data_IF_956977220697
#
_entry.id   IF_956977220697
#
_cell.length_a   1.000
_cell.length_b   1.000
_cell.length_c   1.000
_cell.angle_alpha   90.00
_cell.angle_beta   90.00
_cell.angle_gamma   90.00
#
_symmetry.space_group_name_H-M   'P 1'
#
loop_
_entity.id
_entity.type
_entity.pdbx_description
1 polymer ?
#
# COMPACT_ATOMS: atom_id res chain seq x y z
N UNK A 1 -35.56 -28.93 -20.13
CA UNK A 1 -34.79 -29.81 -19.36
C UNK A 1 -33.09 -28.92 -18.44
N UNK A 2 -33.25 -29.25 -17.42
CA UNK A 2 -32.85 -27.77 -16.63
C UNK A 2 -31.25 -28.83 -16.88
N UNK A 3 -29.90 -28.24 -16.80
CA UNK A 3 -28.75 -28.81 -17.62
C UNK A 3 -27.91 -29.50 -15.88
N UNK A 4 -28.14 -30.70 -16.61
CA UNK A 4 -27.47 -31.69 -15.65
C UNK A 4 -26.67 -31.37 -14.29
N UNK A 5 -25.42 -30.70 -14.54
CA UNK A 5 -24.78 -29.92 -13.97
C UNK A 5 -25.14 -28.74 -12.23
N UNK A 6 -26.33 -28.02 -13.06
CA UNK A 6 -27.48 -27.18 -12.32
C UNK A 6 -28.27 -28.28 -11.24
N UNK A 7 -28.10 -29.63 -12.00
CA UNK A 7 -28.87 -30.63 -10.49
C UNK A 7 -27.58 -31.25 -9.48
N UNK A 8 -26.91 -31.24 -10.60
CA UNK A 8 -25.59 -31.99 -9.44
C UNK A 8 -25.21 -30.97 -8.23
N UNK A 9 -24.80 -29.52 -8.62
CA UNK A 9 -24.85 -28.62 -7.98
C UNK A 9 -25.97 -28.59 -7.11
N UNK A 10 -26.88 -28.91 -7.15
CA UNK A 10 -28.43 -28.23 -6.07
C UNK A 10 -28.20 -29.47 -5.26
N UNK A 11 -27.94 -30.60 -5.88
CA UNK A 11 -27.98 -32.39 -4.42
C UNK A 11 -26.88 -32.09 -3.92
N UNK A 12 -25.53 -31.25 -4.55
CA UNK A 12 -24.63 -31.06 -3.62
C UNK A 12 -24.85 -30.38 -2.46
N UNK A 13 -25.85 -29.00 -2.63
CA UNK A 13 -25.76 -28.11 -1.67
C UNK A 13 -27.12 -28.10 -0.62
N UNK A 14 -27.58 -28.77 -1.19
CA UNK A 14 -28.91 -29.58 -0.41
C UNK A 14 -29.33 -29.88 1.04
N UNK A 15 -27.90 -30.63 1.06
CA UNK A 15 -27.38 -31.11 2.92
C UNK A 15 -26.26 -30.10 3.41
N UNK A 16 -25.59 -29.48 2.85
CA UNK A 16 -24.80 -28.23 3.58
C UNK A 16 -25.71 -27.42 4.38
N UNK A 17 -25.68 -27.73 5.32
CA UNK A 17 -25.87 -26.96 6.70
C UNK A 17 -24.96 -26.32 6.98
N UNK A 18 -25.30 -24.67 6.33
CA UNK A 18 -24.19 -23.54 6.41
C UNK A 18 -24.16 -23.49 8.04
N UNK A 19 -23.00 -23.04 8.78
CA UNK A 19 -22.60 -22.86 10.04
C UNK A 19 -23.24 -21.88 9.97
N UNK A 20 -24.49 -21.12 11.90
CA UNK A 20 -24.53 -19.68 12.21
C UNK A 20 -23.71 -18.57 11.47
N UNK A 21 -24.65 -17.51 11.09
CA UNK A 21 -23.49 -16.23 10.98
C UNK A 21 -22.61 -15.92 11.75
N UNK A 22 -22.87 -16.01 13.63
CA UNK A 22 -22.34 -15.80 14.23
C UNK A 22 -20.97 -17.00 14.74
N UNK A 23 -21.60 -18.17 14.45
CA UNK A 23 -20.20 -18.84 14.56
C UNK A 23 -19.35 -18.74 12.99
N UNK A 24 -19.29 -18.09 11.82
CA UNK A 24 -18.54 -18.38 10.63
C UNK A 24 -17.94 -16.41 11.86
N UNK A 25 -18.74 -15.88 12.35
CA UNK A 25 -17.83 -14.68 12.43
C UNK A 25 -17.07 -15.07 13.84
N UNK A 26 -17.50 -15.53 14.27
CA UNK A 26 -16.41 -16.09 15.80
C UNK A 26 -15.37 -16.90 14.93
N UNK A 27 -15.73 -17.80 14.38
CA UNK A 27 -14.06 -18.02 13.27
C UNK A 27 -13.29 -17.27 12.60
N UNK A 28 -13.80 -16.25 11.71
CA UNK A 28 -13.43 -14.91 11.54
C UNK A 28 -12.32 -14.57 12.17
N UNK A 29 -12.64 -14.01 13.03
CA UNK A 29 -12.10 -13.05 15.10
C UNK A 29 -11.09 -13.85 14.93
N UNK A 30 -11.14 -15.44 15.39
CA UNK A 30 -10.31 -16.60 16.09
C UNK A 30 -9.24 -16.64 15.25
N UNK A 31 -9.37 -16.33 14.15
CA UNK A 31 -8.23 -16.75 12.72
C UNK A 31 -7.84 -15.47 12.82
N UNK A 32 -7.97 -14.26 12.89
CA UNK A 32 -7.20 -13.16 12.89
C UNK A 32 -6.75 -12.85 14.82
N UNK A 33 -7.16 -13.38 15.33
CA UNK A 33 -6.51 -13.13 16.67
C UNK A 33 -5.30 -14.47 16.41
N UNK A 34 -5.45 -15.70 15.94
CA UNK A 34 -4.09 -16.51 15.95
C UNK A 34 -3.08 -15.72 15.17
N UNK A 35 -3.43 -15.42 13.96
CA UNK A 35 -2.39 -14.79 13.33
C UNK A 35 -1.61 -13.88 14.21
N UNK A 36 -2.09 -12.91 14.77
CA UNK A 36 -1.42 -11.96 15.92
C UNK A 36 -0.17 -12.64 16.87
N UNK A 37 -0.73 -13.75 17.02
CA UNK A 37 0.26 -14.10 18.33
C UNK A 37 1.12 -15.17 18.02
N UNK A 38 1.17 -15.59 16.56
CA UNK A 38 2.20 -16.28 15.82
C UNK A 38 3.19 -15.58 15.15
N UNK A 39 3.01 -14.18 15.16
CA UNK A 39 4.12 -13.32 14.81
C UNK A 39 4.76 -12.79 15.73
N UNK A 40 4.77 -12.96 17.22
CA UNK A 40 5.97 -12.48 18.66
C UNK A 40 6.63 -13.77 18.98
N UNK A 41 6.71 -14.75 18.47
CA UNK A 41 7.58 -16.08 18.98
C UNK A 41 8.79 -17.04 18.17
N UNK A 42 9.61 -15.92 17.71
CA UNK A 42 10.13 -16.31 16.76
C UNK A 42 11.65 -15.77 17.10
N UNK A 43 12.18 -15.42 18.36
CA UNK A 43 13.79 -15.09 18.81
C UNK A 43 13.65 -16.48 20.03
N UNK A 44 14.74 -17.20 20.27
CA UNK A 44 15.26 -17.89 20.90
C UNK A 44 14.84 -19.28 21.56
N UNK A 45 15.42 -20.39 21.23
CA UNK A 45 15.52 -21.40 21.94
C UNK A 45 16.77 -22.03 21.14
N UNK A 46 18.49 -21.74 21.13
CA UNK A 46 19.07 -22.44 20.53
C UNK A 46 19.82 -23.69 22.08
N UNK A 47 19.34 -25.03 21.41
CA UNK A 47 20.17 -26.17 21.96
C UNK A 47 20.76 -26.20 22.70
N UNK A 48 20.42 -27.22 23.92
CA UNK A 48 21.20 -28.38 24.57
C UNK A 48 20.73 -29.81 25.04
N UNK A 49 20.78 -30.46 24.22
CA UNK A 49 20.35 -32.20 24.38
C UNK A 49 21.85 -32.72 24.30
N UNK A 50 21.31 -33.29 25.88
CA UNK A 50 22.32 -34.51 26.21
C UNK A 50 21.53 -34.97 27.69
N UNK A 51 20.78 -35.93 26.83
CA UNK A 51 21.01 -37.17 27.34
C UNK A 51 20.68 -38.25 29.08
N UNK A 52 20.06 -38.70 29.38
CA UNK A 52 20.34 -40.14 30.17
C UNK A 52 20.36 -39.24 32.02
N UNK A 53 19.80 -39.95 32.67
CA UNK A 53 19.45 -41.67 32.95
C UNK A 53 18.99 -41.63 34.28
N UNK A 54 18.58 -42.81 34.89
CA UNK A 54 18.16 -42.74 36.08
C UNK A 54 19.29 -43.49 37.06
N UNK A 55 19.77 -43.06 38.23
CA UNK A 55 19.41 -43.60 39.88
C UNK A 55 20.20 -42.68 40.77
N UNK A 56 19.37 -43.16 41.94
CA UNK A 56 19.23 -43.52 43.17
C UNK A 56 21.00 -42.60 43.99
N UNK A 57 20.65 -42.42 45.42
CA UNK A 57 21.46 -42.48 46.54
C UNK A 57 22.92 -41.11 46.49
N UNK A 58 22.03 -40.20 47.54
CA UNK A 58 22.76 -39.73 48.91
C UNK A 58 24.51 -39.64 48.52
N UNK A 59 24.83 -38.48 49.65
CA UNK A 59 26.35 -38.21 50.25
C UNK A 59 27.15 -37.26 49.92
N UNK A 60 26.65 -35.54 50.45
CA UNK A 60 27.83 -35.74 51.67
C UNK A 60 29.18 -34.63 51.03
N UNK A 61 28.83 -33.70 51.77
CA UNK A 61 30.28 -32.41 51.69
C UNK A 61 30.97 -31.92 50.57
N UNK A 62 30.70 -30.19 50.44
CA UNK A 62 31.39 -29.57 51.23
C UNK A 62 31.13 -28.28 49.86
N UNK A 63 30.62 -27.08 50.28
CA UNK A 63 29.71 -26.15 49.53
C UNK A 63 31.05 -24.86 49.76
N UNK A 64 31.85 -24.51 49.12
CA UNK A 64 32.56 -23.58 49.01
C UNK A 64 31.68 -22.57 48.15
N UNK A 65 31.36 -21.18 48.43
CA UNK A 65 30.12 -20.71 47.09
C UNK A 65 31.19 -19.56 46.51
N UNK A 66 31.30 -19.85 45.03
CA UNK A 66 31.72 -18.54 43.97
C UNK A 66 31.20 -17.32 44.01
N UNK A 67 32.13 -16.65 44.42
CA UNK A 67 32.51 -14.77 44.46
C UNK A 67 31.67 -14.44 43.17
N UNK A 68 30.85 -13.04 43.90
CA UNK A 68 29.73 -12.07 42.51
C UNK A 68 30.59 -11.32 41.94
N UNK A 69 29.97 -11.19 40.37
CA UNK A 69 31.01 -10.34 39.79
C UNK A 69 31.14 -8.63 39.83
N UNK A 70 31.91 -8.10 39.46
CA UNK A 70 32.46 -6.96 39.74
C UNK A 70 31.26 -5.71 38.87
N UNK A 71 30.98 -5.29 39.39
CA UNK A 71 30.24 -3.59 38.90
C UNK A 71 31.35 -2.74 38.46
N UNK A 72 30.79 -2.44 37.37
CA UNK A 72 31.21 -1.33 36.37
C UNK A 72 30.72 0.04 36.43
N UNK A 73 31.44 1.14 37.22
CA UNK A 73 30.88 2.17 37.45
C UNK A 73 31.09 3.45 36.06
N UNK A 74 30.01 4.25 35.68
CA UNK A 74 30.46 4.98 34.24
C UNK A 74 31.39 6.05 35.02
N UNK A 75 31.91 6.54 33.85
CA UNK A 75 32.42 7.49 33.61
C UNK A 75 32.43 8.40 32.43
N UNK A 76 32.25 9.70 32.56
CA UNK A 76 32.35 11.14 31.87
C UNK A 76 32.68 11.89 32.13
N UNK A 77 33.77 12.86 31.99
CA UNK A 77 33.40 13.93 30.79
C UNK A 77 34.94 14.28 30.05
N UNK A 78 34.76 15.11 29.03
CA UNK A 78 35.10 16.14 28.24
C UNK A 78 36.78 16.24 27.71
N UNK A 79 36.65 16.31 26.21
CA UNK A 79 37.41 17.51 25.90
C UNK A 79 37.67 18.07 24.27
N UNK A 80 36.69 19.10 23.70
CA UNK A 80 36.86 19.72 22.49
C UNK A 80 38.50 19.98 21.98
N UNK A 81 38.75 19.76 20.92
CA UNK A 81 39.02 20.84 20.41
C UNK A 81 38.70 21.28 18.57
N UNK A 82 37.94 22.07 18.44
CA UNK A 82 37.75 23.38 17.21
C UNK A 82 39.30 22.99 16.38
N UNK A 83 38.97 22.79 15.29
CA UNK A 83 39.64 23.00 14.13
C UNK A 83 38.76 23.12 12.85
N UNK A 84 38.66 24.75 12.23
CA UNK A 84 38.01 25.16 10.73
C UNK A 84 39.50 25.86 10.26
N UNK A 85 39.32 26.46 9.08
CA UNK A 85 38.78 25.36 7.65
C UNK A 85 40.20 26.23 6.56
N UNK A 86 40.47 25.53 5.65
CA UNK A 86 41.29 25.93 4.57
C UNK A 86 40.73 25.38 3.33
N UNK A 87 40.41 26.72 2.23
CA UNK A 87 40.33 26.51 1.02
C UNK A 87 41.95 26.77 0.13
N UNK A 88 41.88 27.03 -0.91
CA UNK A 88 41.59 26.39 -1.99
C UNK A 88 42.83 26.19 -3.44
N UNK A 89 42.47 24.48 -4.27
CA UNK A 89 43.49 24.97 -5.22
C UNK A 89 42.80 24.77 -6.52
N UNK A 90 42.45 26.22 -7.36
CA UNK A 90 42.15 25.80 -8.55
C UNK A 90 43.07 25.42 -9.73
N UNK A 91 42.46 24.77 -10.37
CA UNK A 91 43.34 23.72 -11.96
C UNK A 91 42.72 23.55 -12.82
N UNK A 92 42.67 24.58 -13.82
CA UNK A 92 42.57 24.34 -15.13
C UNK A 92 42.98 24.74 -16.17
N UNK A 93 43.60 24.99 -17.58
CA UNK A 93 43.12 23.99 -18.39
C UNK A 93 43.89 23.21 -19.06
N UNK A 94 43.41 21.93 -19.89
CA UNK A 94 43.78 21.82 -21.51
C UNK A 94 43.51 20.48 -22.29
N UNK A 95 42.64 20.29 -22.87
CA UNK A 95 42.71 20.06 -24.43
C UNK A 95 42.55 18.44 -24.56
N UNK A 96 41.51 18.19 -25.50
CA UNK A 96 41.11 17.65 -26.79
C UNK A 96 41.40 15.80 -26.86
N UNK A 97 40.27 15.84 -27.39
CA UNK A 97 39.83 14.56 -28.26
C UNK A 97 38.56 14.62 -28.58
N UNK A 98 38.36 15.43 -29.51
CA UNK A 98 37.00 14.90 -30.76
C UNK A 98 36.60 13.84 -30.90
N UNK A 99 35.83 12.96 -30.97
CA UNK A 99 35.36 11.77 -31.39
C UNK A 99 34.17 12.08 -32.05
N UNK A 100 33.88 12.42 -33.27
CA UNK A 100 33.03 12.81 -34.52
C UNK A 100 31.92 11.64 -34.58
N UNK A 101 31.01 10.97 -33.67
CA UNK A 101 30.41 9.96 -33.75
C UNK A 101 29.24 11.14 -34.82
N UNK A 102 28.65 10.23 -35.66
CA UNK A 102 27.92 10.65 -36.92
C UNK A 102 26.12 10.92 -36.41
N UNK A 103 25.66 11.73 -36.71
CA UNK A 103 24.28 12.19 -36.78
C UNK A 103 23.54 11.68 -37.23
N UNK A 104 23.15 10.23 -36.57
CA UNK A 104 21.98 9.51 -37.16
C UNK A 104 21.04 10.65 -37.06
N UNK A 105 20.62 11.03 -37.99
CA UNK A 105 19.08 11.65 -38.43
C UNK A 105 17.65 10.35 -37.99
N UNK A 106 17.57 9.92 -37.17
CA UNK A 106 16.18 9.63 -36.31
C UNK A 106 15.23 10.55 -36.61
N UNK A 107 14.49 10.54 -37.23
CA UNK A 107 13.05 11.34 -37.69
C UNK A 107 12.19 11.23 -36.31
N UNK A 108 11.50 11.83 -36.28
CA UNK A 108 10.74 11.77 -35.04
C UNK A 108 9.90 10.92 -34.89
N UNK A 109 9.80 9.54 -34.30
CA UNK A 109 9.71 8.54 -33.93
C UNK A 109 8.35 8.34 -33.54
N UNK A 110 7.06 8.62 -34.47
CA UNK A 110 5.70 8.83 -33.58
C UNK A 110 5.41 7.88 -33.40
N UNK A 111 6.13 6.94 -32.45
CA UNK A 111 5.36 5.62 -31.63
C UNK A 111 4.33 6.28 -31.07
N UNK A 112 3.35 5.40 -31.67
CA UNK A 112 1.78 5.71 -31.12
C UNK A 112 2.27 5.42 -29.39
N UNK A 113 1.24 6.47 -28.87
CA UNK A 113 1.43 6.22 -27.37
C UNK A 113 0.66 4.75 -26.53
N UNK A 114 2.03 4.15 -25.75
CA UNK A 114 1.61 2.92 -25.40
C UNK A 114 0.57 2.69 -24.33
N UNK A 115 -0.68 2.11 -24.56
CA UNK A 115 -2.18 1.88 -24.34
C UNK A 115 -2.04 1.51 -23.21
N UNK A 116 -0.63 0.53 -22.42
CA UNK A 116 -0.80 -0.31 -21.60
C UNK A 116 -0.38 0.81 -20.13
N UNK A 117 -0.40 0.57 -18.80
CA UNK A 117 0.28 1.37 -18.18
C UNK A 117 1.10 0.52 -17.81
N UNK A 118 2.53 1.31 -17.72
CA UNK A 118 3.98 0.67 -17.37
C UNK A 118 4.07 0.43 -15.65
N UNK A 119 4.77 -0.73 -15.10
CA UNK A 119 4.78 -0.95 -13.93
C UNK A 119 5.46 0.02 -12.99
N UNK A 120 6.06 0.90 -13.64
CA UNK A 120 6.92 1.90 -12.67
C UNK A 120 5.49 3.25 -12.71
N UNK A 121 4.50 2.90 -12.99
CA UNK A 121 3.53 3.71 -12.43
C UNK A 121 2.47 3.88 -11.90
N UNK A 122 2.76 3.10 -10.68
CA UNK A 122 2.05 2.27 -10.07
C UNK A 122 3.48 2.15 -8.75
N UNK A 123 2.64 2.93 -7.44
CA UNK A 123 4.06 2.56 -6.13
C UNK A 123 4.56 1.62 -6.13
N UNK A 124 5.81 1.63 -5.54
CA UNK A 124 6.29 0.68 -4.87
C UNK A 124 6.25 0.51 -3.60
N UNK A 125 6.84 -0.51 -3.10
CA UNK A 125 7.62 -0.42 -2.09
C UNK A 125 8.88 0.35 -1.18
N UNK A 126 9.57 1.05 -1.92
CA UNK A 126 10.39 2.04 -1.48
C UNK A 126 9.26 3.29 -1.35
N UNK A 127 8.44 3.46 -1.62
CA UNK A 127 7.60 4.51 -1.30
C UNK A 127 6.60 4.85 -1.02
N UNK A 128 6.39 3.38 0.21
CA UNK A 128 5.66 3.25 1.24
C UNK A 128 6.15 3.31 2.60
N UNK A 129 5.81 3.64 3.66
CA UNK A 129 6.32 3.74 5.00
C UNK A 129 6.99 1.88 5.53
N UNK A 130 8.14 1.70 5.89
CA UNK A 130 8.84 0.29 6.09
C UNK A 130 7.68 -0.55 7.10
N UNK A 131 8.07 -1.70 6.84
CA UNK A 131 6.71 -2.75 7.40
C UNK A 131 5.63 -3.31 5.77
N UNK A 132 5.75 -2.41 5.10
CA UNK A 132 4.49 -2.90 3.98
C UNK A 132 5.51 -4.39 3.05
N UNK A 133 4.99 -5.01 2.51
CA UNK A 133 5.03 -6.04 1.91
C UNK A 133 3.91 -5.81 0.87
N UNK A 134 4.32 -6.58 -0.73
CA UNK A 134 3.38 -6.43 -1.92
C UNK A 134 2.88 -7.83 -2.46
N UNK A 135 1.39 -7.70 -2.08
CA UNK A 135 0.79 -8.88 -1.89
C UNK A 135 0.84 -9.24 -3.66
N UNK A 136 0.57 -10.92 -4.00
CA UNK A 136 0.59 -10.64 -5.11
C UNK A 136 -1.03 -11.53 -5.66
N UNK A 137 -1.72 -11.03 -4.79
CA UNK A 137 -3.43 -12.10 -4.87
C UNK A 137 -4.10 -11.16 -5.59
N UNK A 138 -5.07 -11.76 -6.64
CA UNK A 138 -6.21 -10.84 -6.87
C UNK A 138 -6.91 -10.11 -6.14
N UNK A 139 -7.02 -9.19 -6.60
CA UNK A 139 -7.10 -7.61 -5.93
C UNK A 139 -9.02 -7.70 -6.00
N UNK A 140 -9.52 -7.20 -4.83
CA UNK A 140 -10.91 -7.84 -5.26
C UNK A 140 -11.09 -6.23 -5.39
N UNK A 141 -12.66 -5.87 -5.91
CA UNK A 141 -12.68 -4.72 -5.93
C UNK A 141 -13.88 -3.76 -5.60
N UNK A 142 -13.88 -4.75 -4.60
CA UNK A 142 -14.72 -3.94 -3.36
C UNK A 142 -14.20 -2.71 -2.77
N UNK A 143 -13.08 -2.65 -2.81
CA UNK A 143 -12.34 -0.92 -2.26
C UNK A 143 -12.56 0.25 -2.99
N UNK A 144 -12.84 0.04 -3.61
CA UNK A 144 -12.71 0.94 -4.74
C UNK A 144 -14.02 1.66 -4.44
N UNK A 145 -14.26 3.38 -5.28
CA UNK A 145 -15.09 4.48 -4.68
C UNK A 145 -16.49 4.24 -5.09
N UNK A 146 -16.46 3.80 -6.19
CA UNK A 146 -17.47 2.69 -7.41
C UNK A 146 -18.27 2.04 -6.50
N UNK A 147 -17.55 1.10 -6.38
CA UNK A 147 -18.11 0.02 -5.02
C UNK A 147 -19.04 0.79 -3.98
N UNK A 148 -18.41 2.00 -3.19
CA UNK A 148 -18.68 2.83 -2.03
C UNK A 148 -20.20 3.73 -2.30
N UNK A 149 -20.09 4.08 -3.73
CA UNK A 149 -20.73 4.91 -4.45
C UNK A 149 -22.23 4.02 -4.76
N UNK A 150 -22.32 3.03 -4.85
CA UNK A 150 -23.91 1.83 -4.53
C UNK A 150 -24.57 1.81 -3.55
N UNK A 151 -24.20 2.63 -2.53
CA UNK A 151 -24.77 2.95 -0.91
C UNK A 151 -25.20 4.47 -1.35
N UNK A 152 -25.10 5.08 -2.45
CA UNK A 152 -25.94 6.74 -2.72
C UNK A 152 -27.35 5.89 -3.85
N UNK A 153 -28.74 6.35 -3.51
CA UNK A 153 -29.76 5.71 -3.56
C UNK A 153 -29.94 6.47 -5.06
N UNK A 154 -29.14 7.76 -5.72
CA UNK A 154 -29.40 8.30 -6.99
C UNK A 154 -28.40 7.48 -7.83
N UNK A 155 -28.50 7.57 -9.53
CA UNK A 155 -27.34 6.94 -10.45
C UNK A 155 -26.57 7.65 -10.49
N UNK A 156 -25.32 7.43 -9.89
CA UNK A 156 -24.06 8.19 -10.20
C UNK A 156 -22.80 7.95 -11.17
N UNK A 157 -22.22 8.46 -12.30
CA UNK A 157 -21.68 7.86 -13.31
C UNK A 157 -20.43 7.21 -12.59
N UNK A 158 -20.12 6.53 -13.42
CA UNK A 158 -19.38 5.35 -13.82
C UNK A 158 -17.68 5.91 -13.55
N UNK A 159 -16.87 5.52 -12.98
CA UNK A 159 -15.59 6.01 -13.41
C UNK A 159 -14.66 5.81 -14.20
N UNK A 160 -15.14 3.96 -14.15
CA UNK A 160 -14.13 3.71 -15.82
C UNK A 160 -14.62 4.31 -17.39
N UNK A 161 -15.37 4.99 -17.50
CA UNK A 161 -15.57 5.38 -18.39
C UNK A 161 -14.72 5.93 -19.59
N UNK A 162 -14.22 5.55 -20.29
CA UNK A 162 -12.97 5.96 -20.95
C UNK A 162 -11.32 5.66 -20.36
N UNK A 163 -11.43 4.45 -19.46
CA UNK A 163 -10.29 4.27 -19.28
C UNK A 163 -9.87 2.78 -20.44
N UNK A 164 -8.87 3.34 -21.01
CA UNK A 164 -8.19 2.56 -21.83
C UNK A 164 -7.34 0.93 -21.11
N UNK A 165 -6.75 1.36 -20.22
CA UNK A 165 -6.36 -0.13 -19.82
C UNK A 165 -6.05 0.37 -18.38
N UNK A 166 -5.91 -0.53 -17.32
CA UNK A 166 -5.77 -0.17 -15.85
C UNK A 166 -4.94 -1.16 -15.32
N UNK A 167 -3.95 -0.83 -14.24
CA UNK A 167 -3.35 -1.63 -13.42
C UNK A 167 -3.01 -1.83 -11.88
N UNK A 168 -3.37 -2.55 -11.01
CA UNK A 168 -3.30 -2.72 -9.94
C UNK A 168 -2.18 -3.02 -9.05
N UNK A 169 -1.69 -2.75 -7.79
CA UNK A 169 -0.92 -3.12 -6.88
C UNK A 169 -1.91 -2.78 -5.15
N UNK A 170 -1.63 -4.17 -4.62
CA UNK A 170 -1.74 -3.90 -3.01
C UNK A 170 -0.41 -4.20 -2.69
N UNK A 171 -0.29 -3.48 -1.11
CA UNK A 171 0.75 -3.93 -0.31
C UNK A 171 0.00 -3.79 1.50
N UNK A 172 0.58 -5.40 1.87
CA UNK A 172 -0.27 -5.22 3.07
C UNK A 172 0.80 -5.23 4.34
N UNK A 173 0.60 -4.56 5.53
CA UNK A 173 1.59 -4.73 6.61
C UNK A 173 0.80 -4.87 7.66
N UNK A 174 1.40 -5.61 9.02
CA UNK A 174 0.34 -5.91 10.09
C UNK A 174 -0.31 -4.91 10.52
N UNK A 175 -0.91 -3.72 10.06
CA UNK A 175 -1.41 -2.68 11.13
C UNK A 175 -2.36 -2.04 9.97
N UNK A 176 -1.97 -2.26 8.95
CA UNK A 176 -2.54 -1.52 7.45
C UNK A 176 -2.35 -2.23 6.10
N UNK A 177 -3.31 -2.26 4.93
CA UNK A 177 -3.42 -2.40 3.82
C UNK A 177 -3.55 -1.09 2.97
N UNK A 178 -2.59 -1.29 1.31
CA UNK A 178 -3.07 -0.28 0.75
C UNK A 178 -3.34 -0.83 -0.48
N UNK A 179 -4.81 -0.76 -1.69
CA UNK A 179 -4.34 -0.85 -2.66
C UNK A 179 -4.50 0.41 -3.75
N UNK A 180 -3.75 0.10 -4.61
CA UNK A 180 -4.41 1.01 -5.75
C UNK A 180 -4.22 0.58 -7.32
N UNK A 181 -5.08 1.62 -7.91
CA UNK A 181 -6.01 1.39 -8.74
C UNK A 181 -5.32 2.41 -10.20
N UNK A 182 -4.32 2.28 -10.96
CA UNK A 182 -3.68 3.14 -11.63
C UNK A 182 -4.60 2.89 -13.34
N UNK A 183 -5.10 3.53 -13.89
CA UNK A 183 -6.11 3.88 -14.98
C UNK A 183 -5.59 4.86 -16.00
N UNK A 184 -5.54 4.82 -17.46
CA UNK A 184 -4.77 5.39 -18.19
C UNK A 184 -6.42 5.44 -19.03
N UNK A 185 -5.78 7.10 -19.91
CA UNK A 185 -7.14 7.31 -20.23
C UNK A 185 -6.91 8.43 -21.36
N UNK A 186 -7.73 8.97 -22.18
CA UNK A 186 -7.33 10.47 -22.60
C UNK A 186 -7.08 11.29 -21.96
N UNK A 187 -6.10 12.28 -21.83
CA UNK A 187 -6.10 13.50 -21.30
C UNK A 187 -7.14 13.98 -20.83
N UNK A 188 -8.35 14.57 -21.97
CA UNK A 188 -9.48 14.85 -21.37
C UNK A 188 -10.19 13.82 -20.63
N UNK A 189 -10.13 12.71 -20.98
CA UNK A 189 -11.00 11.63 -19.88
C UNK A 189 -10.42 12.01 -18.62
N UNK A 190 -9.49 11.97 -18.65
CA UNK A 190 -8.48 11.73 -17.30
C UNK A 190 -8.89 13.01 -16.31
N UNK A 191 -9.20 14.01 -17.13
CA UNK A 191 -9.67 15.21 -16.39
C UNK A 191 -10.95 15.20 -16.38
N UNK A 192 -11.66 14.17 -16.98
CA UNK A 192 -13.61 14.17 -16.54
C UNK A 192 -13.49 13.14 -15.85
N UNK A 193 -12.37 11.98 -15.60
CA UNK A 193 -12.76 10.79 -14.53
C UNK A 193 -12.84 11.69 -13.04
N UNK A 194 -11.51 12.87 -12.93
CA UNK A 194 -11.32 13.11 -11.87
C UNK A 194 -13.06 13.91 -11.46
N UNK A 195 -13.46 15.12 -12.56
CA UNK A 195 -14.47 15.46 -12.36
C UNK A 195 -16.09 14.76 -11.86
N UNK A 196 -16.01 13.40 -12.44
CA UNK A 196 -16.70 12.04 -12.15
C UNK A 196 -17.07 12.16 -10.76
N UNK A 197 -15.28 11.69 -10.32
CA UNK A 197 -14.84 11.55 -8.79
C UNK A 197 -15.77 12.75 -7.79
N UNK A 198 -15.46 13.82 -7.99
CA UNK A 198 -16.09 15.06 -7.22
C UNK A 198 -17.82 15.15 -7.59
N UNK A 199 -18.34 14.58 -8.41
CA UNK A 199 -19.66 14.67 -8.54
C UNK A 199 -20.13 13.54 -7.80
N UNK A 200 -19.78 12.27 -7.99
CA UNK A 200 -19.91 11.13 -7.00
C UNK A 200 -20.23 11.97 -5.32
N UNK A 201 -19.23 12.34 -5.02
CA UNK A 201 -19.08 12.73 -3.74
C UNK A 201 -20.36 13.71 -3.52
N UNK A 202 -20.35 14.94 -4.29
CA UNK A 202 -21.02 15.72 -4.08
C UNK A 202 -22.81 15.73 -4.77
N UNK A 203 -23.08 14.69 -5.65
CA UNK A 203 -24.41 13.95 -5.86
C UNK A 203 -25.10 13.18 -5.39
N UNK A 204 -24.17 12.45 -4.76
CA UNK A 204 -24.19 11.53 -3.70
C UNK A 204 -25.50 11.47 -2.63
N UNK A 205 -26.25 10.98 -3.17
CA UNK A 205 -27.71 10.69 -1.79
C UNK A 205 -27.60 9.31 -0.92
N UNK A 206 -27.35 9.48 -0.12
CA UNK A 206 -26.99 8.53 0.89
C UNK A 206 -28.57 7.67 1.03
N UNK A 207 -28.38 6.04 0.60
CA UNK A 207 -29.46 5.24 1.00
C UNK A 207 -29.75 4.89 2.00
N UNK A 208 -28.90 5.70 3.20
CA UNK A 208 -29.41 5.06 4.91
C UNK A 208 -29.06 6.07 5.17
N UNK A 209 -29.59 5.97 6.39
CA UNK A 209 -29.01 7.20 7.42
C UNK A 209 -27.46 6.83 8.17
N UNK A 210 -26.81 7.55 8.61
CA UNK A 210 -25.34 7.35 8.71
C UNK A 210 -24.66 7.73 7.57
N UNK A 211 -24.81 7.02 6.15
CA UNK A 211 -24.04 6.76 5.19
C UNK A 211 -23.65 8.02 4.36
N UNK A 212 -22.54 8.67 4.15
CA UNK A 212 -22.04 9.86 3.82
C UNK A 212 -20.98 9.72 2.51
N UNK A 213 -20.55 10.57 2.12
CA UNK A 213 -19.32 10.99 0.80
C UNK A 213 -18.91 12.39 1.42
N UNK A 214 -17.71 12.79 1.41
CA UNK A 214 -17.08 13.99 1.44
C UNK A 214 -15.64 14.28 0.55
N UNK A 215 -15.36 15.34 0.24
CA UNK A 215 -13.99 15.67 -0.30
C UNK A 215 -13.64 15.91 1.32
N UNK A 216 -12.41 15.66 1.24
CA UNK A 216 -11.29 16.27 2.65
C UNK A 216 -10.58 17.38 2.92
N UNK A 217 -9.81 16.85 1.13
CA UNK A 217 -8.82 17.66 1.02
C UNK A 217 -8.77 17.59 -0.54
N UNK A 218 -7.90 18.59 -0.97
CA UNK A 218 -8.00 18.74 -2.81
C UNK A 218 -6.54 19.60 -2.72
N UNK A 219 -5.77 19.24 -4.12
CA UNK A 219 -4.48 19.84 -4.41
C UNK A 219 -3.49 19.24 -3.38
N UNK A 220 -3.38 18.00 -3.20
CA UNK A 220 -2.66 17.39 -2.78
C UNK A 220 -0.90 16.67 -3.13
N UNK A 221 -1.33 17.10 -4.48
CA UNK A 221 -0.33 16.59 -5.58
C UNK A 221 -0.50 16.28 -7.28
N UNK A 222 0.64 16.50 -7.87
CA UNK A 222 0.13 16.18 -9.56
C UNK A 222 -0.77 17.07 -10.09
N UNK A 223 -1.20 17.08 -11.51
CA UNK A 223 -1.58 18.13 -12.00
C UNK A 223 -3.32 18.53 -11.16
N UNK A 224 -3.34 16.89 -10.84
CA UNK A 224 -5.09 17.39 -9.55
C UNK A 224 -4.58 15.95 -8.96
N UNK A 225 -5.51 16.09 -7.60
CA UNK A 225 -5.59 15.38 -6.49
C UNK A 225 -6.06 15.81 -5.72
N UNK A 226 -7.45 14.94 -4.83
CA UNK A 226 -7.87 14.75 -3.23
C UNK A 226 -8.09 13.28 -3.14
N UNK A 227 -8.34 13.97 -1.33
CA UNK A 227 -8.97 12.89 -0.61
C UNK A 227 -10.19 12.76 -0.31
N UNK A 228 -10.90 11.77 -0.84
CA UNK A 228 -12.21 11.36 -0.41
C UNK A 228 -12.65 10.66 1.10
N UNK A 229 -13.36 11.18 1.95
CA UNK A 229 -13.88 10.48 2.98
C UNK A 229 -15.18 9.95 2.46
N UNK A 230 -15.38 8.41 3.26
CA UNK A 230 -16.57 8.04 3.52
C UNK A 230 -16.95 7.26 4.56
N UNK A 231 -18.17 7.44 4.81
CA UNK A 231 -18.76 6.53 6.36
C UNK A 231 -19.99 5.50 5.41
N UNK A 232 -19.72 4.18 5.87
CA UNK A 232 -20.52 3.43 4.70
C UNK A 232 -20.90 2.21 5.31
N UNK A 233 -22.57 2.31 5.94
CA UNK A 233 -22.79 1.10 7.29
C UNK A 233 -21.90 1.33 7.91
N UNK A 234 -21.66 2.65 8.86
CA UNK A 234 -20.80 2.55 9.44
C UNK A 234 -19.24 2.24 9.87
N UNK A 235 -18.60 2.48 8.49
CA UNK A 235 -17.15 1.70 8.33
C UNK A 235 -16.60 3.31 7.90
N UNK A 236 -15.66 3.50 8.45
CA UNK A 236 -15.36 4.97 7.48
C UNK A 236 -14.03 4.42 6.30
N UNK A 237 -14.15 5.30 5.90
CA UNK A 237 -13.25 4.84 4.26
C UNK A 237 -12.53 6.19 3.64
N UNK A 238 -11.49 5.93 3.65
CA UNK A 238 -10.35 6.54 2.62
C UNK A 238 -10.02 6.52 1.02
N UNK A 239 -10.21 7.56 0.35
CA UNK A 239 -9.85 7.24 -1.15
C UNK A 239 -9.19 8.26 -1.80
N UNK A 240 -7.49 7.84 -1.84
CA UNK A 240 -6.80 9.28 -2.39
C UNK A 240 -7.24 9.01 -4.14
N UNK A 241 -6.89 10.05 -4.34
CA UNK A 241 -6.80 9.89 -6.30
C UNK A 241 -6.15 11.02 -6.37
N UNK A 242 -4.70 10.94 -7.69
CA UNK A 242 -4.31 11.73 -8.22
C UNK A 242 -4.27 11.48 -9.77
N UNK A 243 -4.33 12.47 -9.98
CA UNK A 243 -3.41 12.85 -11.88
C UNK A 243 -2.54 13.45 -11.90
N UNK A 244 -1.70 12.79 -13.30
CA UNK A 244 -0.61 12.94 -13.97
C UNK A 244 -0.94 12.65 -15.40
N UNK A 245 -0.76 13.64 -16.56
CA UNK A 245 -1.24 13.69 -17.47
C UNK A 245 -2.72 12.94 -17.83
N UNK A 246 -2.23 11.62 -18.44
CA UNK A 246 -3.50 11.07 -18.89
C UNK A 246 -3.36 9.88 -18.23
N UNK A 247 -2.81 9.99 -16.96
CA UNK A 247 -2.67 8.64 -15.84
C UNK A 247 -3.77 9.26 -14.89
N UNK A 248 -4.94 8.47 -13.89
CA UNK A 248 -5.78 8.96 -13.05
C UNK A 248 -5.17 7.31 -11.98
N UNK A 249 -4.40 7.75 -10.67
CA UNK A 249 -4.23 6.72 -9.74
C UNK A 249 -5.56 6.72 -8.46
N UNK A 250 -6.24 5.42 -7.58
CA UNK A 250 -6.98 5.55 -6.83
C UNK A 250 -6.35 4.81 -6.06
N UNK A 251 -6.59 5.23 -4.86
CA UNK A 251 -5.66 4.20 -3.56
C UNK A 251 -6.77 4.57 -2.57
N UNK A 252 -7.38 2.99 -2.33
CA UNK A 252 -7.60 2.86 -0.39
C UNK A 252 -6.58 2.82 0.48
N UNK A 253 -6.76 3.85 1.29
CA UNK A 253 -6.12 4.11 2.63
C UNK A 253 -6.71 3.79 4.05
N UNK A 254 -6.10 3.91 4.81
CA UNK A 254 -6.22 3.61 6.23
C UNK A 254 -7.64 4.86 6.51
N UNK A 255 -8.29 4.63 7.34
CA UNK A 255 -9.37 5.16 7.98
C UNK A 255 -9.41 6.74 8.64
N UNK A 256 -7.91 6.69 9.20
CA UNK A 256 -7.64 7.69 9.87
C UNK A 256 -6.54 8.25 9.26
N UNK A 257 -6.26 8.18 8.09
CA UNK A 257 -5.15 8.93 7.14
C UNK A 257 -5.82 10.36 7.13
N UNK A 258 -4.96 11.22 7.51
CA UNK A 258 -5.11 12.69 7.35
C UNK A 258 -4.62 13.72 5.99
N UNK A 259 -5.19 14.53 5.68
CA UNK A 259 -4.82 15.16 4.73
C UNK A 259 -2.96 15.68 4.30
N UNK A 260 -2.65 16.00 5.69
CA UNK A 260 -0.70 15.73 5.26
C UNK A 260 -0.66 14.38 5.16
N UNK A 261 -0.67 13.61 5.40
CA UNK A 261 -0.47 12.10 5.23
C UNK A 261 -0.85 11.97 3.70
N UNK A 262 -1.85 11.81 3.10
CA UNK A 262 -2.74 11.89 2.35
C UNK A 262 -1.42 12.78 1.16
N UNK A 263 -0.80 13.71 1.38
CA UNK A 263 0.01 14.59 0.54
C UNK A 263 1.06 13.89 0.32
N UNK A 264 1.47 13.11 1.41
CA UNK A 264 2.70 12.43 0.93
C UNK A 264 2.56 10.80 0.11
N UNK A 265 1.68 10.39 0.24
CA UNK A 265 1.23 9.54 -0.74
C UNK A 265 0.78 10.21 -2.45
N UNK A 266 0.08 10.85 -2.14
CA UNK A 266 0.00 12.02 -3.48
C UNK A 266 1.31 12.26 -3.78
N UNK A 267 2.14 12.66 -3.35
CA UNK A 267 3.37 13.50 -4.00
C UNK A 267 4.19 11.84 -4.52
N UNK A 268 4.35 11.13 -3.63
CA UNK A 268 4.40 9.92 -4.31
C UNK A 268 4.22 9.31 -5.87
N UNK A 269 2.77 9.20 -5.67
CA UNK A 269 1.66 8.44 -6.60
C UNK A 269 2.11 9.88 -7.84
N UNK A 270 1.68 10.85 -7.71
CA UNK A 270 2.43 11.88 -8.95
C UNK A 270 3.91 11.68 -9.10
N UNK A 271 4.69 10.75 -8.63
CA UNK A 271 6.20 11.08 -9.27
C UNK A 271 5.85 9.68 -10.30
N UNK A 272 5.34 8.13 -9.31
CA UNK A 272 5.16 8.05 -10.58
C UNK A 272 4.84 7.37 -11.46
N UNK A 273 3.19 7.88 -11.57
CA UNK A 273 2.14 8.56 -12.86
C UNK A 273 3.20 9.27 -13.45
N UNK A 274 4.06 10.13 -13.04
CA UNK A 274 5.03 10.80 -14.02
C UNK A 274 5.71 9.93 -15.38
N UNK A 275 6.73 8.72 -14.38
CA UNK A 275 7.27 8.32 -15.03
C UNK A 275 7.03 6.91 -16.12
N UNK A 276 5.28 6.93 -15.65
CA UNK A 276 4.30 6.27 -16.92
C UNK A 276 3.50 7.07 -17.46
N UNK A 277 3.98 8.45 -17.96
CA UNK A 277 2.89 9.47 -18.92
C UNK A 277 4.56 10.01 -19.73
N UNK A 278 3.55 10.88 -20.73
CA UNK A 278 4.80 11.61 -21.45
C UNK A 278 4.67 13.53 -21.27
N UNK A 279 3.63 13.84 -20.09
CA UNK A 279 3.44 14.38 -19.79
C UNK A 279 3.61 15.10 -18.44
N UNK A 280 5.26 15.28 -18.00
CA UNK A 280 5.49 16.10 -17.21
C UNK A 280 6.35 16.92 -18.11
#
# INVERSE_FOLDING_TARGET
>A
MPDQLFSDLYRDTDGLTWAPVEEVRRRGRQRTRRVRVTGALAVAVAVGVLASGAAVLAGQRDATPPLPPATVVPTTPDADPTVSPTPPAESSPSHSAQSSRPPTSGGPSSRPPSRTVPAGATLQLADLPPGFTMSQGRVKTDWTLETAAVSCANKLPALSVGALADRFAVFDSPTDWLAERVTRHSRADAVTSMKRVRRIVADCVPGRPGDSLSILAEGLGGDDGLLVGGEIKGIPARWLFVRQGDLVAQLRLDHQTTPDEARRFATSVADRLCAGTDAC
#
